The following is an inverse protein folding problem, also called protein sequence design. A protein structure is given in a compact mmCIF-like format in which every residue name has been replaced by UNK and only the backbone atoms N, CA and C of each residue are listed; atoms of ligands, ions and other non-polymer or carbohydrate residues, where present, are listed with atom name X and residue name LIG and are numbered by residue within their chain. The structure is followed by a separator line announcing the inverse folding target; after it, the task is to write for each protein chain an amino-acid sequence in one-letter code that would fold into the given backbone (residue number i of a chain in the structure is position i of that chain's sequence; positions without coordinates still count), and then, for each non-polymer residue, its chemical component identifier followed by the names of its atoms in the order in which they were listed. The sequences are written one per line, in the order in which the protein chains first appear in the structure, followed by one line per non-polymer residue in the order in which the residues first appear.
data_IF_176445544003
#
_entry.id   IF_176445544003
#
_cell.length_a   1.000
_cell.length_b   1.000
_cell.length_c   1.000
_cell.angle_alpha   90.00
_cell.angle_beta   90.00
_cell.angle_gamma   90.00
#
_symmetry.space_group_name_H-M   'P 1'
#
loop_
_entity.id
_entity.type
_entity.pdbx_description
1 polymer ?
#
# COMPACT_ATOMS: atom_id res chain seq x y z
N UNK A 1 12.81 -5.51 -25.70
CA UNK A 1 12.17 -4.61 -24.82
C UNK A 1 12.16 -4.48 -23.46
N UNK A 2 12.22 -3.67 -22.68
CA UNK A 2 12.21 -3.55 -21.40
C UNK A 2 10.74 -4.09 -20.72
N UNK A 3 11.19 -4.86 -19.55
CA UNK A 3 9.84 -4.89 -18.94
C UNK A 3 9.92 -4.94 -17.56
N UNK A 4 9.20 -4.76 -16.61
CA UNK A 4 9.49 -4.95 -15.07
C UNK A 4 10.30 -3.73 -14.18
N UNK A 5 10.57 -3.00 -14.89
CA UNK A 5 11.52 -1.67 -14.41
C UNK A 5 10.35 -1.22 -13.32
N UNK A 6 11.49 -1.21 -11.92
CA UNK A 6 11.05 -0.98 -10.78
C UNK A 6 11.77 0.44 -10.64
N UNK A 7 11.04 1.11 -9.64
CA UNK A 7 11.79 2.15 -8.86
C UNK A 7 12.23 1.84 -7.19
N UNK A 8 12.64 2.74 -6.46
CA UNK A 8 13.18 2.86 -5.15
C UNK A 8 11.60 2.70 -4.06
N UNK A 9 12.24 1.53 -3.36
CA UNK A 9 10.72 0.89 -2.37
C UNK A 9 9.72 2.21 -1.70
N UNK A 10 8.47 2.00 -2.09
CA UNK A 10 7.54 3.07 -1.43
C UNK A 10 6.76 2.19 0.05
N UNK A 11 6.65 3.05 0.89
CA UNK A 11 5.76 2.93 1.72
C UNK A 11 3.97 3.38 1.67
N UNK A 12 2.95 2.66 1.84
CA UNK A 12 1.33 3.29 1.62
C UNK A 12 1.11 3.18 3.42
N UNK A 13 0.51 4.18 4.19
CA UNK A 13 0.66 4.24 5.27
C UNK A 13 -1.18 4.33 5.54
N UNK A 14 -1.98 4.10 5.96
CA UNK A 14 -3.02 4.44 6.32
C UNK A 14 -4.03 3.63 7.65
N UNK A 15 -5.01 4.34 8.68
CA UNK A 15 -6.03 3.79 9.45
C UNK A 15 -6.58 3.24 9.12
N UNK A 16 -7.94 2.34 9.69
CA UNK A 16 -9.06 2.00 9.23
C UNK A 16 -9.73 1.82 10.49
N UNK A 17 -10.98 2.18 10.49
CA UNK A 17 -11.94 1.76 11.33
C UNK A 17 -13.05 0.64 11.02
N UNK A 18 -13.26 -0.37 12.14
CA UNK A 18 -14.08 -1.23 11.84
C UNK A 18 -14.40 -2.33 12.54
N UNK A 19 -15.72 -2.53 12.66
CA UNK A 19 -15.35 -4.30 14.18
C UNK A 19 -15.32 -5.24 13.67
N UNK A 20 -14.68 -6.28 14.70
CA UNK A 20 -14.39 -7.59 14.14
C UNK A 20 -13.40 -8.23 13.11
N UNK A 21 -12.18 -7.11 13.14
CA UNK A 21 -11.50 -7.41 12.30
C UNK A 21 -11.51 -5.98 11.21
N UNK A 22 -12.63 -5.43 10.77
CA UNK A 22 -13.23 -5.04 9.06
C UNK A 22 -12.07 -3.48 9.32
N UNK A 23 -11.34 -3.25 11.02
CA UNK A 23 -10.30 -2.17 10.99
C UNK A 23 -8.84 -2.31 9.96
N UNK A 24 -8.73 -3.74 9.80
CA UNK A 24 -6.86 -3.79 9.34
C UNK A 24 -7.50 -3.82 7.75
N UNK A 25 -8.58 -4.66 7.43
CA UNK A 25 -9.04 -4.62 6.11
C UNK A 25 -9.06 -3.58 5.32
N UNK A 26 -9.92 -2.54 6.23
CA UNK A 26 -10.02 -1.27 5.77
C UNK A 26 -8.69 -0.39 5.25
N UNK A 27 -7.94 -0.64 6.92
CA UNK A 27 -6.72 -0.04 6.95
C UNK A 27 -5.68 -0.43 5.56
N UNK A 28 -5.55 -1.73 5.16
CA UNK A 28 -4.97 -2.11 4.45
C UNK A 28 -5.17 -1.76 2.71
N UNK A 29 -6.76 -1.92 2.93
CA UNK A 29 -6.88 -1.17 1.32
C UNK A 29 -6.41 0.19 0.91
N UNK A 30 -6.98 0.97 2.24
CA UNK A 30 -6.62 2.34 2.00
C UNK A 30 -4.55 2.76 1.84
N UNK A 31 -3.86 1.92 2.73
CA UNK A 31 -2.69 1.95 2.54
C UNK A 31 -2.59 1.62 1.25
N UNK A 32 -3.22 0.61 0.47
CA UNK A 32 -2.82 0.41 -0.52
C UNK A 32 -3.04 1.32 -1.55
N UNK A 33 -3.79 2.12 -1.57
CA UNK A 33 -4.41 3.28 -2.45
C UNK A 33 -3.25 4.29 -2.64
N UNK A 34 -2.54 4.32 -0.64
CA UNK A 34 -1.77 5.15 -0.60
C UNK A 34 -0.37 5.26 -1.11
N UNK A 35 -0.41 4.16 -1.28
CA UNK A 35 1.01 3.40 -1.99
C UNK A 35 0.53 3.77 -3.55
N UNK A 36 -0.34 3.24 -4.06
CA UNK A 36 -0.61 3.78 -5.42
C UNK A 36 -0.32 4.73 -6.22
N UNK A 37 -1.03 6.19 -5.23
CA UNK A 37 -1.06 6.88 -5.64
C UNK A 37 -0.22 7.81 -5.43
N UNK A 38 1.31 7.71 -4.25
CA UNK A 38 2.64 7.89 -4.01
C UNK A 38 3.30 7.93 -5.26
N UNK A 39 3.15 6.34 -5.86
CA UNK A 39 3.80 5.82 -6.85
C UNK A 39 3.43 6.59 -8.32
N UNK A 40 2.18 6.68 -8.53
CA UNK A 40 1.52 7.68 -9.47
C UNK A 40 2.43 8.78 -9.49
N UNK A 41 2.42 9.40 -8.58
CA UNK A 41 2.64 10.76 -8.74
C UNK A 41 4.55 11.36 -8.66
N UNK A 42 4.91 9.92 -8.12
CA UNK A 42 6.43 10.16 -8.18
C UNK A 42 6.93 9.54 -9.49
N UNK A 43 6.67 8.76 -10.06
CA UNK A 43 7.07 7.87 -10.91
C UNK A 43 6.14 7.59 -12.33
N UNK A 44 4.89 8.14 -12.18
CA UNK A 44 4.00 7.95 -13.40
C UNK A 44 2.47 6.76 -12.90
N UNK A 45 2.08 7.61 -13.74
CA UNK A 45 0.37 6.09 -13.58
C UNK A 45 0.73 4.97 -13.45
N UNK A 46 1.65 4.77 -15.01
CA UNK A 46 2.14 3.43 -15.38
C UNK A 46 2.59 2.41 -14.19
N UNK A 47 2.71 3.00 -12.77
CA UNK A 47 3.88 2.86 -11.48
C UNK A 47 2.83 2.67 -10.25
N UNK A 48 1.50 3.14 -10.71
CA UNK A 48 0.40 2.87 -9.79
C UNK A 48 -0.17 1.73 -9.50
N UNK A 49 0.24 0.82 -9.82
CA UNK A 49 -0.42 -0.52 -9.05
C UNK A 49 0.37 -1.60 -8.07
N UNK A 50 -0.20 -1.86 -7.24
CA UNK A 50 -0.16 -2.26 -6.58
C UNK A 50 0.46 -3.90 -6.69
N UNK A 51 -0.41 -4.17 -7.48
CA UNK A 51 -0.62 -5.73 -8.17
C UNK A 51 0.92 -6.21 -9.23
N UNK A 52 1.16 -5.05 -9.59
CA UNK A 52 3.01 -5.26 -10.75
C UNK A 52 3.93 -5.10 -9.19
N UNK A 53 3.85 -4.67 -8.49
CA UNK A 53 4.47 -3.65 -7.45
C UNK A 53 5.24 -5.29 -6.97
N UNK A 54 6.64 -5.24 -6.80
CA UNK A 54 7.68 -6.51 -6.50
C UNK A 54 7.89 -5.86 -5.36
N UNK A 55 8.13 -7.30 -4.01
CA UNK A 55 8.62 -7.45 -3.02
C UNK A 55 7.24 -6.75 -1.78
N UNK A 56 6.16 -7.02 -1.92
CA UNK A 56 4.63 -6.32 -1.26
C UNK A 56 4.98 -6.71 0.34
N UNK A 57 4.57 -6.33 1.64
CA UNK A 57 4.90 -6.45 2.77
C UNK A 57 3.75 -6.15 2.96
N UNK A 58 3.15 -6.42 3.98
CA UNK A 58 1.84 -5.53 5.14
C UNK A 58 2.86 -5.70 6.48
N UNK A 59 2.01 -4.58 7.11
CA UNK A 59 2.26 -4.62 8.86
C UNK A 59 1.05 -3.76 9.20
N UNK A 60 -0.03 -4.95 9.46
CA UNK A 60 -1.05 -4.04 10.18
C UNK A 60 -0.78 -3.92 11.88
N UNK A 61 -1.02 -2.91 12.81
CA UNK A 61 -1.23 -3.00 13.86
C UNK A 61 -2.39 -2.53 14.35
N UNK A 62 -3.23 -3.23 15.63
CA UNK A 62 -4.19 -2.47 16.35
C UNK A 62 -3.84 -0.97 17.22
N UNK A 63 -4.73 -0.03 16.27
CA UNK A 63 -4.18 1.34 17.71
C UNK A 63 -5.04 1.67 18.95
N UNK A 64 -6.55 0.78 18.62
CA UNK A 64 -7.55 0.58 19.48
C UNK A 64 -8.70 -0.14 19.09
N UNK A 65 -9.67 -0.72 20.17
CA UNK A 65 -10.31 -1.42 19.68
C UNK A 65 -11.03 -1.52 18.10
N UNK A 66 -11.21 -0.71 17.59
CA UNK A 66 -12.16 -0.60 15.99
C UNK A 66 -11.53 0.26 15.08
N UNK A 67 -10.09 0.48 15.95
CA UNK A 67 -8.96 0.92 14.75
C UNK A 67 -7.41 0.17 14.61
N UNK A 68 -7.35 0.41 13.29
CA UNK A 68 -6.09 -0.44 12.80
C UNK A 68 -5.15 0.69 11.76
N UNK A 69 -4.04 0.47 12.22
CA UNK A 69 -2.96 0.85 11.10
C UNK A 69 -2.32 -0.23 10.21
N UNK A 70 -2.16 0.09 8.91
CA UNK A 70 -1.73 -0.86 8.22
C UNK A 70 -0.66 0.21 7.27
N UNK A 71 0.79 -0.71 7.61
CA UNK A 71 1.80 -0.22 6.46
C UNK A 71 2.09 -1.05 5.15
N UNK A 72 2.07 -0.74 4.27
CA UNK A 72 2.59 -1.46 2.83
C UNK A 72 3.42 -0.79 2.23
N UNK A 73 4.51 -1.85 2.10
CA UNK A 73 5.65 -1.60 1.27
C UNK A 73 6.22 -2.14 0.58
N UNK A 74 6.50 -1.84 -1.08
CA UNK A 74 6.80 -2.86 -2.11
C UNK A 74 7.70 -1.73 -3.07
N UNK A 75 7.92 -2.54 -4.30
CA UNK A 75 9.28 -1.54 -5.27
C UNK A 75 7.85 -1.14 -6.51
N UNK A 76 7.17 0.11 -6.94
CA UNK A 76 6.37 0.50 -7.58
C UNK A 76 7.17 -0.15 -8.88
N UNK A 77 6.60 -0.73 -10.14
CA UNK A 77 7.02 -1.56 -11.00
C UNK A 77 6.29 -1.39 -12.26
N UNK A 78 6.24 -0.89 -13.24
CA UNK A 78 5.98 -1.15 -14.63
C UNK A 78 5.33 -2.44 -15.10
#
# INVERSE_FOLDING_TARGET
MVNGQCKARLEGVATGQGVFGLGSARARAAAIADFEQKAASLYGASFGSFTRARGQTWDCSRLAILRAKCVVTAQPCQ
#
